data_IF_734702936526
#
_entry.id   IF_734702936526
#
_cell.length_a   1.000
_cell.length_b   1.000
_cell.length_c   1.000
_cell.angle_alpha   90.00
_cell.angle_beta   90.00
_cell.angle_gamma   90.00
#
_symmetry.space_group_name_H-M   'P 1'
#
loop_
_entity.id
_entity.type
_entity.pdbx_description
1 polymer ?
#
# COMPACT_ATOMS: atom_id res chain seq x y z
N UNK A 1 12.28 16.28 -30.73
CA UNK A 1 11.58 15.97 -29.37
C UNK A 1 11.30 14.45 -28.78
N UNK A 2 12.73 14.05 -28.04
CA UNK A 2 13.13 13.04 -27.53
C UNK A 2 12.56 12.33 -26.29
N UNK A 3 12.77 13.72 -25.30
CA UNK A 3 12.40 13.76 -23.72
C UNK A 3 11.16 13.50 -23.71
N UNK A 4 9.84 13.63 -24.08
CA UNK A 4 8.37 13.29 -24.17
C UNK A 4 8.33 12.29 -25.12
N UNK A 5 9.05 11.12 -25.75
CA UNK A 5 8.47 10.23 -26.50
C UNK A 5 7.97 8.96 -25.89
N UNK A 6 8.64 8.86 -24.66
CA UNK A 6 8.34 7.34 -23.92
C UNK A 6 6.59 8.26 -22.82
N UNK A 7 6.49 9.70 -23.27
CA UNK A 7 5.08 9.90 -22.13
C UNK A 7 3.82 9.67 -23.72
N UNK A 8 4.32 10.23 -24.31
CA UNK A 8 3.18 10.59 -25.64
C UNK A 8 3.22 8.78 -26.27
N UNK A 9 4.31 8.44 -26.64
CA UNK A 9 4.47 7.19 -27.71
C UNK A 9 4.57 6.13 -26.80
N UNK A 10 3.47 5.56 -25.79
CA UNK A 10 3.59 4.22 -25.34
C UNK A 10 3.04 3.07 -25.80
N UNK A 11 3.95 1.91 -25.81
CA UNK A 11 3.48 0.93 -26.77
C UNK A 11 2.32 0.37 -26.20
N UNK A 12 1.33 -0.08 -27.04
CA UNK A 12 0.14 -0.77 -26.65
C UNK A 12 0.19 -2.21 -26.09
N UNK A 13 0.24 -2.53 -24.97
CA UNK A 13 0.89 -3.75 -24.34
C UNK A 13 -0.51 -4.87 -24.17
N UNK A 14 -1.83 -4.35 -24.40
CA UNK A 14 -2.72 -4.99 -23.54
C UNK A 14 -3.19 -6.52 -24.16
N UNK A 15 -2.57 -6.98 -25.06
CA UNK A 15 -3.06 -8.01 -25.71
C UNK A 15 -1.81 -9.25 -24.74
N UNK A 16 -1.09 -8.44 -24.54
CA UNK A 16 0.11 -9.30 -23.98
C UNK A 16 -0.40 -9.30 -22.24
N UNK A 17 -0.43 -8.74 -21.89
CA UNK A 17 -1.15 -8.86 -20.46
C UNK A 17 -2.50 -9.60 -20.84
N UNK A 18 -3.42 -9.28 -21.15
CA UNK A 18 -4.38 -10.62 -21.30
C UNK A 18 -3.64 -11.63 -21.28
N UNK A 19 -3.26 -11.96 -22.34
CA UNK A 19 -2.56 -13.67 -22.28
C UNK A 19 -1.65 -13.76 -21.24
N UNK A 20 -1.08 -12.94 -20.15
CA UNK A 20 -0.27 -13.29 -19.08
C UNK A 20 -1.58 -13.35 -18.01
N UNK A 21 -2.48 -12.81 -17.74
CA UNK A 21 -3.18 -12.63 -16.77
C UNK A 21 -4.33 -13.76 -16.91
N UNK A 22 -4.79 -14.18 -17.89
CA UNK A 22 -5.32 -15.19 -18.48
C UNK A 22 -5.01 -16.69 -18.15
N UNK A 23 -3.63 -16.45 -18.26
CA UNK A 23 -2.95 -17.80 -18.05
C UNK A 23 -2.29 -18.39 -16.97
N UNK A 24 -2.58 -16.75 -15.79
CA UNK A 24 -2.16 -17.72 -14.82
C UNK A 24 -3.13 -17.43 -13.49
N UNK A 25 -3.48 -18.93 -13.01
CA UNK A 25 -4.53 -19.28 -12.11
C UNK A 25 -4.11 -18.47 -10.56
N UNK A 26 -3.24 -18.48 -10.57
CA UNK A 26 -3.09 -17.32 -8.98
C UNK A 26 -4.64 -16.12 -8.84
N UNK A 27 -5.05 -15.71 -7.53
CA UNK A 27 -5.77 -14.96 -7.48
C UNK A 27 -5.46 -13.16 -8.02
N UNK A 28 -6.27 -13.02 -8.56
CA UNK A 28 -6.24 -11.54 -9.45
C UNK A 28 -5.00 -10.16 -9.03
N UNK A 29 -5.12 -10.35 -7.79
CA UNK A 29 -4.29 -9.30 -6.62
C UNK A 29 -2.53 -9.88 -6.69
N UNK A 30 -2.45 -10.86 -6.75
CA UNK A 30 -0.78 -11.81 -6.73
C UNK A 30 -0.60 -12.21 -8.64
N UNK A 31 -1.35 -11.62 -9.88
CA UNK A 31 -1.12 -12.48 -11.12
C UNK A 31 -0.16 -11.02 -11.50
N UNK A 32 0.31 -9.36 -11.14
CA UNK A 32 0.85 -8.70 -11.85
C UNK A 32 2.28 -8.70 -11.21
N UNK A 33 3.07 -8.16 -12.04
CA UNK A 33 4.40 -7.99 -11.79
C UNK A 33 5.15 -7.21 -10.55
N UNK A 34 5.48 -8.24 -9.38
CA UNK A 34 5.54 -7.37 -8.56
C UNK A 34 4.80 -7.17 -7.51
N UNK A 35 3.38 -8.04 -7.45
CA UNK A 35 2.61 -8.15 -6.60
C UNK A 35 3.02 -8.62 -5.56
N UNK A 36 4.16 -9.35 -4.80
CA UNK A 36 4.30 -10.33 -3.95
C UNK A 36 5.14 -8.88 -2.96
N UNK A 37 5.65 -8.06 -3.14
CA UNK A 37 6.33 -6.81 -2.54
C UNK A 37 5.43 -5.66 -2.63
N UNK A 38 4.15 -5.56 -3.51
CA UNK A 38 3.30 -4.68 -2.96
C UNK A 38 2.76 -5.20 -1.78
N UNK A 39 1.80 -6.09 -2.14
CA UNK A 39 1.62 -6.70 -1.11
C UNK A 39 1.56 -6.82 0.62
N UNK A 40 3.08 -7.12 0.32
CA UNK A 40 4.06 -7.37 1.40
C UNK A 40 3.96 -5.55 2.18
N UNK A 41 4.54 -4.57 1.52
CA UNK A 41 4.61 -3.53 1.86
C UNK A 41 2.99 -2.85 1.91
N UNK A 42 1.97 -3.04 1.58
CA UNK A 42 0.88 -2.57 1.78
C UNK A 42 0.31 -3.42 3.21
N UNK A 43 0.65 -4.62 3.48
CA UNK A 43 0.55 -5.59 4.88
C UNK A 43 1.53 -4.74 5.81
N UNK A 44 2.59 -4.53 5.74
CA UNK A 44 3.06 -3.48 6.76
C UNK A 44 2.76 -2.35 7.36
N UNK A 45 2.60 -1.48 6.15
CA UNK A 45 2.03 -0.48 6.29
C UNK A 45 0.75 -0.43 7.20
N UNK A 46 -0.31 -1.35 6.86
CA UNK A 46 -1.30 -1.33 7.43
C UNK A 46 -1.74 -2.03 8.44
N UNK A 47 -0.77 -2.60 9.03
CA UNK A 47 -0.57 -3.25 10.39
C UNK A 47 -0.07 -2.24 11.59
N UNK A 48 1.00 -1.33 10.91
CA UNK A 48 1.59 -0.53 11.64
C UNK A 48 0.15 0.57 11.67
N UNK A 49 -0.42 0.93 11.24
CA UNK A 49 -1.23 1.64 11.02
C UNK A 49 -2.08 1.38 11.86
N UNK A 50 -2.79 0.44 11.82
CA UNK A 50 -3.88 -0.74 12.56
C UNK A 50 -3.17 -0.89 14.05
N UNK A 51 -2.08 -0.90 14.69
CA UNK A 51 -1.50 -0.48 16.21
C UNK A 51 -1.13 0.56 16.34
N UNK A 52 -1.07 1.47 15.64
CA UNK A 52 -0.73 2.90 16.24
C UNK A 52 -2.32 3.22 16.58
N UNK A 53 -3.53 2.83 15.78
CA UNK A 53 -4.41 3.58 16.39
C UNK A 53 -5.24 3.20 17.61
N UNK A 54 -4.54 1.72 17.57
CA UNK A 54 -5.06 0.93 18.85
C UNK A 54 -4.33 1.23 20.25
N UNK A 55 -3.36 1.64 19.81
CA UNK A 55 -2.31 2.40 20.42
C UNK A 55 -2.75 3.72 20.98
N UNK A 56 -3.44 4.16 20.04
CA UNK A 56 -4.18 5.81 20.42
C UNK A 56 -5.23 5.52 21.10
N UNK A 57 -6.12 5.16 20.82
CA UNK A 57 -7.35 5.10 21.60
C UNK A 57 -6.88 4.09 23.29
N UNK A 58 -6.14 3.43 23.09
CA UNK A 58 -6.00 3.52 24.54
C UNK A 58 -5.22 4.03 25.66
N UNK A 59 -4.67 5.56 24.96
CA UNK A 59 -4.12 6.62 25.79
C UNK A 59 -4.85 7.35 25.83
N UNK A 60 -6.47 7.51 25.10
CA UNK A 60 -7.36 8.20 25.20
C UNK A 60 -8.36 7.77 26.07
N UNK A 61 -8.55 6.18 26.33
CA UNK A 61 -9.47 6.03 27.47
C UNK A 61 -7.94 5.95 28.78
N UNK A 62 -7.21 5.81 28.84
CA UNK A 62 -6.62 5.47 30.31
C UNK A 62 -5.98 6.79 30.81
N UNK A 63 -6.03 8.11 29.58
CA UNK A 63 -5.18 9.36 29.78
C UNK A 63 -3.87 9.32 29.67
N UNK A 64 -2.94 8.47 29.49
CA UNK A 64 -2.02 7.54 29.53
C UNK A 64 -1.31 9.08 28.28
N UNK A 65 -0.27 9.79 28.77
CA UNK A 65 0.51 10.84 28.03
C UNK A 65 0.06 12.24 27.92
N UNK A 66 -0.75 12.52 28.85
CA UNK A 66 -1.45 13.58 29.60
C UNK A 66 -0.68 14.62 30.19
N UNK A 67 0.22 15.52 29.57
CA UNK A 67 1.03 16.50 30.84
C UNK A 67 0.85 16.47 31.85
N UNK A 68 1.25 16.63 33.17
CA UNK A 68 1.12 17.42 34.84
C UNK A 68 0.03 18.81 33.99
N UNK A 69 -0.99 19.02 35.14
CA UNK A 69 -1.19 20.28 34.99
C UNK A 69 -0.19 21.36 35.49
N UNK A 70 -0.18 22.05 34.63
CA UNK A 70 0.73 23.08 34.95
C UNK A 70 0.41 24.70 35.97
N UNK A 71 -0.79 24.22 36.84
CA UNK A 71 -1.47 24.68 38.20
C UNK A 71 -1.31 23.67 39.39
N UNK A 72 -0.89 22.64 39.05
CA UNK A 72 -0.56 21.99 40.50
C UNK A 72 0.84 22.21 41.69
#
# INVERSE_FOLDING_TARGET
MALLDFVYNRPNRVLELQKKYQADTRPIYLRPAGARVTLATYGVLFSLGMMSTLYGMGCLVTGYGKPAPKDA
#
